data_IF_807648079549
#
_entry.id   IF_807648079549
#
_cell.length_a   1.000
_cell.length_b   1.000
_cell.length_c   1.000
_cell.angle_alpha   90.00
_cell.angle_beta   90.00
_cell.angle_gamma   90.00
#
_symmetry.space_group_name_H-M   'P 1'
#
loop_
_entity.id
_entity.type
_entity.pdbx_description
1 polymer ?
#
# COMPACT_ATOMS: atom_id res chain seq x y z
N UNK A 1 2.56 -10.49 2.29
CA UNK A 1 1.62 -10.14 1.44
C UNK A 1 0.03 -11.08 1.30
N UNK A 2 0.51 -11.96 0.14
CA UNK A 2 -0.43 -13.24 -0.41
C UNK A 2 -0.80 -13.71 0.94
N UNK A 3 -0.05 -14.13 1.62
CA UNK A 3 0.33 -14.83 3.26
C UNK A 3 -0.85 -13.99 4.14
N UNK A 4 -0.94 -13.32 3.80
CA UNK A 4 -1.64 -12.10 5.18
C UNK A 4 -3.18 -12.15 4.47
N UNK A 5 -3.48 -12.29 3.36
CA UNK A 5 -4.91 -12.41 2.65
C UNK A 5 -5.46 -13.81 2.41
N UNK A 6 -4.90 -14.97 2.51
CA UNK A 6 -4.68 -16.15 2.98
C UNK A 6 -5.28 -16.47 4.10
N UNK A 7 -4.33 -16.24 5.59
CA UNK A 7 -4.63 -16.67 6.64
C UNK A 7 -5.89 -15.56 7.60
N UNK A 8 -5.37 -14.34 7.22
CA UNK A 8 -6.45 -13.05 8.14
C UNK A 8 -5.84 -13.18 9.41
N UNK A 9 -4.73 -12.42 9.84
CA UNK A 9 -3.79 -12.33 10.73
C UNK A 9 -4.99 -11.23 11.75
N UNK A 10 -5.79 -10.39 10.97
CA UNK A 10 -6.39 -9.31 11.86
C UNK A 10 -7.31 -10.06 12.82
N UNK A 11 -8.24 -10.74 11.97
CA UNK A 11 -9.40 -11.28 13.46
C UNK A 11 -9.06 -12.17 14.51
N UNK A 12 -7.71 -12.77 14.27
CA UNK A 12 -7.10 -13.34 15.38
C UNK A 12 -5.54 -13.30 15.39
N UNK A 13 -5.06 -12.21 16.46
CA UNK A 13 -3.45 -11.95 16.48
C UNK A 13 -2.71 -13.74 16.75
N UNK A 14 -3.34 -14.40 16.87
CA UNK A 14 -2.61 -16.38 17.18
C UNK A 14 -2.21 -16.63 15.84
N UNK A 15 -2.85 -16.01 14.75
CA UNK A 15 -2.63 -16.44 13.18
C UNK A 15 -0.91 -15.58 12.80
N UNK A 16 -0.64 -15.12 13.26
CA UNK A 16 0.68 -14.56 12.69
C UNK A 16 1.98 -15.36 12.99
N UNK A 17 2.07 -16.36 13.43
CA UNK A 17 3.11 -17.22 13.27
C UNK A 17 2.76 -18.46 12.80
N UNK A 18 1.93 -18.36 11.55
CA UNK A 18 1.28 -18.92 10.66
C UNK A 18 1.62 -18.26 9.18
N UNK A 19 1.42 -16.88 9.27
CA UNK A 19 1.86 -16.05 8.08
C UNK A 19 3.19 -16.24 8.29
N UNK A 20 4.25 -16.13 9.14
CA UNK A 20 5.15 -15.95 9.29
C UNK A 20 6.13 -17.09 8.44
N UNK A 21 5.64 -18.61 9.31
CA UNK A 21 6.07 -20.02 8.30
C UNK A 21 5.57 -20.14 6.41
N UNK A 22 4.56 -19.10 6.47
CA UNK A 22 4.16 -19.48 4.89
C UNK A 22 5.10 -18.46 4.21
N UNK A 23 5.59 -17.09 4.38
CA UNK A 23 6.59 -16.23 4.43
C UNK A 23 7.57 -17.17 4.32
N UNK A 24 8.20 -17.48 5.22
CA UNK A 24 9.39 -18.22 5.46
C UNK A 24 9.41 -19.41 4.56
N UNK A 25 8.18 -19.91 4.22
CA UNK A 25 8.42 -20.94 3.18
C UNK A 25 8.82 -20.71 1.46
N UNK A 26 7.97 -19.32 1.36
CA UNK A 26 8.05 -18.81 0.15
C UNK A 26 9.43 -18.21 -0.19
N UNK A 27 10.50 -17.75 0.91
CA UNK A 27 11.27 -16.67 0.91
C UNK A 27 12.59 -17.77 1.25
N UNK A 28 12.30 -18.92 1.42
CA UNK A 28 13.62 -19.63 1.97
C UNK A 28 14.48 -18.66 3.10
N UNK A 29 13.65 -18.22 3.74
CA UNK A 29 14.48 -17.08 5.22
C UNK A 29 13.59 -17.45 6.49
N UNK A 30 14.07 -17.63 7.97
CA UNK A 30 13.15 -17.74 8.66
C UNK A 30 13.10 -16.27 9.33
N UNK A 31 11.35 -16.04 9.07
CA UNK A 31 10.58 -14.89 9.57
C UNK A 31 10.07 -14.99 10.99
N UNK A 32 9.87 -13.99 11.84
CA UNK A 32 9.42 -14.34 13.19
C UNK A 32 8.10 -13.83 12.96
N UNK A 33 7.57 -14.33 13.63
CA UNK A 33 5.29 -13.60 13.91
C UNK A 33 5.40 -12.36 13.73
N UNK A 34 6.14 -11.77 15.00
CA UNK A 34 6.34 -10.50 15.11
C UNK A 34 7.11 -8.90 14.28
N UNK A 35 8.46 -9.95 13.36
CA UNK A 35 9.14 -9.50 12.48
C UNK A 35 7.88 -9.26 11.03
N UNK A 36 7.14 -10.06 10.95
CA UNK A 36 6.10 -10.06 9.93
C UNK A 36 5.16 -9.13 10.14
N UNK A 37 4.40 -8.96 11.05
CA UNK A 37 3.89 -8.05 11.57
C UNK A 37 4.03 -6.36 11.67
N UNK A 38 5.28 -6.62 12.22
CA UNK A 38 5.79 -5.12 12.35
C UNK A 38 6.19 -4.72 10.57
N UNK A 39 6.67 -5.41 9.85
CA UNK A 39 6.64 -5.52 8.16
C UNK A 39 5.39 -4.89 8.11
N UNK A 40 4.49 -5.22 7.86
CA UNK A 40 3.20 -5.49 7.32
C UNK A 40 2.27 -3.47 8.27
N UNK A 41 2.64 -3.82 8.97
CA UNK A 41 2.39 -2.17 9.89
C UNK A 41 3.48 -1.05 9.30
N UNK A 42 4.06 -1.20 9.09
CA UNK A 42 5.08 -0.32 8.38
C UNK A 42 4.87 -0.14 7.12
N UNK A 43 4.29 -1.11 6.05
CA UNK A 43 4.21 -1.00 4.88
C UNK A 43 2.60 -0.29 4.76
N UNK A 44 1.39 -0.84 5.74
CA UNK A 44 0.37 0.24 5.75
C UNK A 44 0.73 1.00 6.38
N UNK A 45 1.36 1.37 7.04
CA UNK A 45 1.20 2.70 7.63
C UNK A 45 1.65 3.99 6.33
N UNK A 46 2.99 3.17 5.30
CA UNK A 46 3.64 3.99 4.12
C UNK A 46 2.06 3.87 3.20
N UNK A 47 1.89 3.08 3.24
CA UNK A 47 0.51 3.01 1.93
C UNK A 47 -0.46 4.53 2.54
N UNK A 48 -1.16 4.13 3.70
CA UNK A 48 -1.92 5.45 3.90
C UNK A 48 -1.06 6.77 4.23
N UNK A 49 -0.15 6.87 4.53
CA UNK A 49 0.58 8.06 3.86
C UNK A 49 0.85 8.74 2.18
N UNK A 50 0.69 7.44 1.53
CA UNK A 50 1.26 7.61 0.08
C UNK A 50 2.25 8.38 -0.24
N UNK A 51 3.30 7.18 0.21
CA UNK A 51 4.52 7.75 0.44
C UNK A 51 5.26 6.55 -0.71
N UNK A 52 5.34 6.56 -2.14
CA UNK A 52 5.31 6.06 -3.40
C UNK A 52 6.77 5.86 -3.67
N UNK A 53 7.50 7.14 -3.33
CA UNK A 53 8.89 6.64 -3.52
C UNK A 53 9.21 5.68 -2.07
N UNK A 54 8.99 5.60 -1.24
CA UNK A 54 9.43 4.71 -0.13
C UNK A 54 8.96 3.03 -0.19
N UNK A 55 7.84 3.18 -1.03
CA UNK A 55 6.96 2.12 -1.45
C UNK A 55 7.27 1.28 -3.15
N UNK A 56 8.21 1.75 -3.93
CA UNK A 56 9.18 1.82 -5.34
C UNK A 56 10.09 1.41 -4.79
N UNK A 57 11.03 1.40 -4.06
CA UNK A 57 12.09 1.10 -3.71
C UNK A 57 12.54 -0.01 -3.86
N UNK A 58 11.63 -0.95 -4.29
CA UNK A 58 12.06 -2.47 -4.51
C UNK A 58 10.79 -3.20 -5.69
N UNK A 59 11.87 -3.50 -6.77
CA UNK A 59 11.13 -4.20 -7.76
C UNK A 59 10.93 -3.30 -8.98
N UNK A 60 10.31 -4.14 -10.12
CA UNK A 60 10.03 -3.47 -11.12
C UNK A 60 8.62 -2.80 -10.94
N UNK A 61 8.33 -2.43 -12.31
CA UNK A 61 6.86 -1.99 -12.26
C UNK A 61 5.66 -2.21 -12.31
N UNK A 62 6.09 -3.71 -13.05
CA UNK A 62 4.71 -4.69 -12.39
C UNK A 62 4.85 -5.15 -11.22
N UNK A 63 5.72 -5.62 -10.24
CA UNK A 63 5.85 -5.78 -9.30
C UNK A 63 5.51 -4.88 -8.16
N UNK A 64 5.34 -3.87 -8.54
CA UNK A 64 5.21 -2.29 -7.81
C UNK A 64 3.47 -1.92 -7.86
N UNK A 65 2.77 -2.88 -9.03
CA UNK A 65 1.54 -2.35 -9.11
C UNK A 65 0.56 -3.91 -8.65
N UNK A 66 1.20 -5.01 -8.49
CA UNK A 66 0.92 -5.75 -7.97
C UNK A 66 0.69 -5.68 -5.90
N UNK A 67 1.97 -5.31 -5.94
CA UNK A 67 2.37 -4.82 -4.13
C UNK A 67 1.26 -3.93 -3.40
N UNK A 68 0.82 -2.88 -4.95
CA UNK A 68 -0.08 -1.79 -4.38
C UNK A 68 -1.51 -2.47 -3.93
N UNK A 69 -1.62 -3.35 -5.28
CA UNK A 69 -3.29 -4.18 -5.07
C UNK A 69 -2.92 -4.59 -4.17
N UNK A 70 -2.27 -5.45 -3.50
CA UNK A 70 -1.94 -6.81 -2.37
C UNK A 70 -1.69 -5.25 -1.18
N UNK A 71 -1.75 -4.36 -1.13
CA UNK A 71 -1.69 -3.53 0.03
C UNK A 71 -3.04 -2.66 0.31
N UNK A 72 -3.75 -2.85 -0.97
CA UNK A 72 -5.20 -2.11 -0.66
C UNK A 72 -6.34 -2.96 -0.29
N UNK A 73 -5.75 -4.09 -0.55
CA UNK A 73 -7.00 -5.69 0.05
C UNK A 73 -6.31 -5.60 1.23
N UNK A 74 -4.79 -5.96 1.88
CA UNK A 74 -4.43 -5.85 3.11
C UNK A 74 -5.24 -5.04 4.13
N UNK A 75 -5.34 -3.33 3.54
CA UNK A 75 -5.92 -2.21 4.00
C UNK A 75 -7.00 -2.38 4.60
N UNK A 76 -8.03 -2.95 3.60
CA UNK A 76 -9.16 -2.89 3.43
C UNK A 76 -9.66 -4.33 4.01
N UNK A 77 -9.33 -5.31 4.62
CA UNK A 77 -9.09 -6.52 5.98
C UNK A 77 -9.15 -5.74 7.11
N UNK A 78 -7.98 -5.42 7.29
CA UNK A 78 -7.38 -4.17 8.38
C UNK A 78 -8.83 -3.72 9.04
N UNK A 79 -9.66 -2.74 8.10
CA UNK A 79 -10.37 -1.77 8.70
C UNK A 79 -11.65 -2.71 8.56
N UNK A 80 -11.94 -3.48 8.16
CA UNK A 80 -13.54 -4.98 8.61
C UNK A 80 -12.96 -5.18 9.91
N UNK A 81 -11.58 -4.94 10.44
CA UNK A 81 -11.20 -6.21 11.63
C UNK A 81 -11.45 -5.02 12.79
N UNK A 82 -11.75 -4.08 12.39
CA UNK A 82 -11.70 -2.74 13.68
C UNK A 82 -10.70 -2.07 13.37
N UNK A 83 -10.18 -1.90 12.40
CA UNK A 83 -9.40 -0.47 11.98
C UNK A 83 -7.89 -0.94 12.64
N UNK A 84 -6.92 0.52 12.07
CA UNK A 84 -5.60 0.26 12.41
C UNK A 84 -5.60 0.23 13.91
N UNK A 85 -4.86 -0.93 14.60
CA UNK A 85 -4.34 -1.23 15.73
C UNK A 85 -2.93 0.29 16.14
N UNK A 86 -3.95 1.76 16.13
CA UNK A 86 -2.80 2.75 16.71
C UNK A 86 -2.40 2.54 17.64
N UNK A 87 -0.69 1.94 17.86
CA UNK A 87 -0.50 1.81 18.94
C UNK A 87 -0.17 2.81 19.95
N UNK A 88 -1.53 3.35 20.80
CA UNK A 88 -1.65 4.15 21.67
C UNK A 88 -0.12 4.57 22.04
N UNK A 89 0.68 5.86 21.88
CA UNK A 89 1.80 6.30 22.36
C UNK A 89 1.48 6.48 24.08
N UNK A 90 2.32 5.57 24.64
CA UNK A 90 2.14 5.60 26.15
C UNK A 90 2.52 7.62 26.59
N UNK A 91 1.20 7.35 26.92
CA UNK A 91 1.20 8.52 28.03
C UNK A 91 -0.54 8.72 28.70
N UNK A 92 0.02 7.31 29.28
CA UNK A 92 -1.05 7.08 31.03
C UNK A 92 -0.68 7.30 32.03
N UNK A 93 -0.46 7.79 32.59
CA UNK A 93 -0.55 7.87 33.77
C UNK A 93 -0.78 6.36 34.68
N UNK A 94 0.08 6.14 35.91
CA UNK A 94 -0.30 5.41 36.70
C UNK A 94 -2.05 4.57 37.34
N UNK A 95 -2.25 4.10 36.80
CA UNK A 95 -3.39 3.31 37.62
C UNK A 95 -3.02 2.95 39.31
N UNK A 96 -3.48 3.56 40.08
CA UNK A 96 -3.51 3.29 41.61
C UNK A 96 -4.52 1.97 41.82
N UNK A 97 -4.02 1.17 42.36
CA UNK A 97 -4.40 0.39 43.84
C UNK A 97 -5.83 -0.21 43.33
N UNK A 98 -5.80 -1.54 43.03
CA UNK A 98 -7.20 -2.19 43.49
C UNK A 98 -6.86 -2.58 44.98
N UNK A 99 -8.19 -2.97 45.81
CA UNK A 99 -8.47 -4.00 46.29
C UNK A 99 -9.17 -4.91 45.97
N UNK A 100 -8.42 -6.22 46.15
CA UNK A 100 -9.53 -7.47 46.72
C UNK A 100 -10.12 -7.53 47.76
N UNK A 101 -11.03 -8.81 47.90
CA UNK A 101 -12.24 -9.88 47.26
C UNK A 101 -13.27 -9.66 48.69
N UNK A 102 -14.80 -10.41 48.43
CA UNK A 102 -15.58 -11.09 49.65
C UNK A 102 -16.01 -11.80 48.92
N UNK A 103 -15.98 -13.28 49.32
CA UNK A 103 -17.26 -14.12 48.93
C UNK A 103 -18.43 -14.46 49.40
N UNK A 104 -19.20 -15.56 49.13
CA UNK A 104 -20.11 -16.11 49.37
C UNK A 104 -21.41 -16.02 48.89
N UNK A 105 -22.49 -16.97 48.25
CA UNK A 105 -22.76 -17.87 47.98
C UNK A 105 -24.14 -18.31 46.88
N UNK A 106 -24.35 -18.50 45.86
CA UNK A 106 -25.48 -19.68 45.52
C UNK A 106 -26.71 -19.26 45.94
N UNK A 107 -28.34 -19.28 45.32
CA UNK A 107 -28.29 -21.06 44.65
C UNK A 107 -29.36 -20.33 43.47
N UNK A 108 -29.45 -21.48 42.71
CA UNK A 108 -30.25 -22.38 41.41
C UNK A 108 -31.23 -21.58 40.59
N UNK A 109 -31.29 -21.85 39.52
CA UNK A 109 -32.48 -22.19 38.71
C UNK A 109 -32.60 -21.93 37.10
N UNK A 110 -33.15 -22.48 35.75
CA UNK A 110 -33.53 -23.64 36.08
C UNK A 110 -33.20 -23.97 34.11
N UNK A 111 -33.28 -25.16 33.87
CA UNK A 111 -32.91 -25.43 32.30
C UNK A 111 -33.76 -24.68 31.67
N UNK A 112 -33.75 -25.09 30.41
CA UNK A 112 -34.70 -25.57 28.94
C UNK A 112 -33.57 -25.82 27.84
N UNK A 113 -34.09 -27.33 27.39
CA UNK A 113 -33.53 -27.98 26.40
C UNK A 113 -34.53 -27.83 25.00
N UNK A 114 -33.65 -27.99 23.81
CA UNK A 114 -34.47 -28.33 22.50
C UNK A 114 -33.42 -27.70 21.40
N UNK A 115 -32.55 -28.69 20.59
CA UNK A 115 -32.88 -29.81 19.53
C UNK A 115 -34.13 -29.63 18.91
N UNK A 116 -33.81 -30.39 17.59
CA UNK A 116 -33.86 -30.34 16.31
C UNK A 116 -33.42 -29.47 15.67
N UNK A 117 -32.56 -29.76 14.09
CA UNK A 117 -32.89 -30.79 12.84
C UNK A 117 -32.12 -30.45 11.77
N UNK A 118 -31.05 -31.46 11.01
CA UNK A 118 -31.18 -31.79 9.92
C UNK A 118 -31.21 -30.60 9.02
N UNK A 119 -30.27 -30.56 7.89
CA UNK A 119 -30.09 -31.32 6.95
C UNK A 119 -29.55 -30.67 5.64
N UNK A 120 -28.11 -31.59 5.46
CA UNK A 120 -27.38 -31.17 4.02
C UNK A 120 -28.39 -32.16 2.46
N UNK A 121 -28.15 -31.74 1.41
CA UNK A 121 -27.20 -32.53 0.89
C UNK A 121 -27.05 -31.34 -0.49
N UNK A 122 -25.59 -31.22 -0.71
CA UNK A 122 -24.71 -31.42 -1.80
C UNK A 122 -25.87 -31.36 -3.27
N UNK A 123 -25.48 -30.38 -4.01
CA UNK A 123 -25.66 -30.30 -5.58
C UNK A 123 -24.10 -29.39 -6.23
N UNK A 124 -23.50 -30.23 -6.41
CA UNK A 124 -23.05 -30.49 -8.02
C UNK A 124 -22.93 -29.40 -8.90
N UNK A 125 -21.34 -29.01 -9.69
CA UNK A 125 -21.15 -28.85 -10.47
C UNK A 125 -19.48 -29.25 -10.82
N UNK A 126 -19.09 -30.30 -11.18
CA UNK A 126 -17.53 -30.52 -12.35
C UNK A 126 -17.95 -29.88 -13.80
N UNK A 127 -16.65 -30.14 -13.93
CA UNK A 127 -16.24 -29.70 -15.54
C UNK A 127 -15.93 -28.59 -15.97
N UNK A 128 -14.89 -28.22 -16.17
CA UNK A 128 -14.33 -27.83 -17.39
C UNK A 128 -12.56 -28.08 -17.61
N UNK A 129 -12.20 -28.81 -17.83
CA UNK A 129 -10.80 -29.24 -18.25
C UNK A 129 -10.49 -28.90 -19.71
N UNK A 130 -9.58 -27.69 -20.07
CA UNK A 130 -8.84 -27.13 -21.57
C UNK A 130 -7.86 -26.67 -21.37
N UNK A 131 -6.87 -26.70 -21.17
CA UNK A 131 -5.88 -27.40 -22.84
C UNK A 131 -5.20 -26.14 -23.05
N UNK A 132 -3.93 -25.25 -22.83
CA UNK A 132 -2.64 -24.52 -22.98
C UNK A 132 -1.58 -25.21 -23.49
N UNK A 133 -1.12 -25.90 -23.96
CA UNK A 133 -0.18 -25.88 -25.04
C UNK A 133 0.93 -24.75 -24.23
N UNK A 134 2.03 -25.93 -24.61
CA UNK A 134 3.65 -25.67 -24.91
C UNK A 134 4.08 -24.17 -25.88
N UNK A 135 4.54 -23.37 -25.67
CA UNK A 135 5.71 -22.70 -26.80
C UNK A 135 6.60 -21.74 -25.85
N UNK A 136 7.11 -21.03 -26.60
CA UNK A 136 9.27 -21.57 -25.53
C UNK A 136 9.80 -20.31 -25.52
N UNK A 137 10.53 -20.54 -24.48
CA UNK A 137 11.56 -19.37 -23.81
C UNK A 137 12.79 -18.89 -24.83
N UNK A 138 13.08 -17.97 -24.77
CA UNK A 138 13.94 -17.35 -25.63
C UNK A 138 15.40 -17.37 -24.77
N UNK A 139 16.39 -18.46 -25.19
CA UNK A 139 17.76 -18.09 -25.06
C UNK A 139 18.82 -16.41 -24.88
N UNK A 140 18.15 -16.11 -23.86
CA UNK A 140 19.62 -14.68 -24.01
C UNK A 140 21.29 -15.76 -23.83
N UNK A 141 21.54 -15.03 -25.09
CA UNK A 141 23.33 -15.49 -24.59
C UNK A 141 23.86 -14.30 -23.68
N UNK A 142 24.54 -14.79 -22.90
CA UNK A 142 25.67 -14.23 -22.02
C UNK A 142 26.20 -13.07 -22.74
N UNK A 143 26.49 -12.28 -22.98
CA UNK A 143 27.56 -11.28 -23.79
C UNK A 143 28.62 -11.05 -22.35
N UNK A 144 29.93 -11.94 -22.49
CA UNK A 144 30.96 -11.35 -21.98
C UNK A 144 31.75 -9.52 -21.95
N UNK A 145 31.59 -9.65 -20.58
CA UNK A 145 32.61 -8.23 -19.97
C UNK A 145 33.31 -8.43 -19.40
N UNK A 146 34.85 -7.99 -20.21
CA UNK A 146 35.96 -7.95 -20.12
C UNK A 146 36.26 -7.51 -18.38
N UNK A 147 36.85 -8.14 -17.55
CA UNK A 147 36.75 -7.41 -16.02
C UNK A 147 38.59 -6.64 -16.48
N UNK A 148 38.78 -5.78 -15.90
CA UNK A 148 39.49 -4.41 -15.85
C UNK A 148 40.72 -4.66 -14.60
N UNK A 149 41.55 -4.53 -14.11
CA UNK A 149 42.04 -5.02 -12.34
C UNK A 149 41.94 -3.71 -11.88
N UNK A 150 41.26 -3.85 -10.68
CA UNK A 150 41.65 -2.25 -9.57
C UNK A 150 42.40 -2.81 -8.81
N UNK A 151 43.84 -2.46 -9.13
CA UNK A 151 44.99 -2.42 -7.76
C UNK A 151 44.98 -1.78 -6.74
N UNK A 152 45.33 -2.09 -5.42
CA UNK A 152 45.44 -1.69 -4.45
C UNK A 152 44.14 -0.95 -3.87
N UNK A 153 43.79 -0.70 -2.45
CA UNK A 153 44.93 -0.46 -1.66
C UNK A 153 44.43 -1.18 -0.06
N UNK A 154 44.84 -2.37 0.43
CA UNK A 154 44.03 -2.66 1.94
C UNK A 154 44.22 -1.75 2.49
N UNK A 155 43.44 -1.53 3.46
CA UNK A 155 43.36 -0.28 4.48
C UNK A 155 42.91 -1.42 5.67
N UNK A 156 43.77 -1.79 6.72
CA UNK A 156 43.68 -2.20 7.73
C UNK A 156 42.62 -1.72 8.49
N UNK A 157 41.18 -2.25 8.87
CA UNK A 157 40.55 -1.88 9.46
C UNK A 157 40.88 -2.55 11.02
N UNK A 158 41.33 -1.74 11.70
CA UNK A 158 41.47 -1.82 13.33
C UNK A 158 40.62 -1.69 14.18
N UNK A 159 40.56 -2.63 14.30
CA UNK A 159 39.35 -2.91 15.71
C UNK A 159 39.63 -2.08 16.88
N UNK A 160 38.53 -1.02 17.02
CA UNK A 160 39.08 -0.13 18.29
C UNK A 160 38.36 -0.84 19.67
N UNK A 161 39.69 -1.00 20.57
CA UNK A 161 39.77 -1.78 21.83
C UNK A 161 39.09 -0.98 22.48
N UNK A 162 38.47 -2.08 23.29
CA UNK A 162 37.17 -1.67 24.30
C UNK A 162 37.45 -1.22 25.63
N UNK A 163 38.44 -0.89 25.99
CA UNK A 163 39.39 -0.02 27.58
C UNK A 163 39.33 1.60 27.69
N UNK A 164 38.44 2.20 26.44
CA UNK A 164 38.13 3.99 26.86
C UNK A 164 36.94 4.12 26.75
N UNK A 165 36.02 3.83 28.19
CA UNK A 165 35.71 4.44 28.33
C UNK A 165 35.04 5.42 29.74
N UNK A 166 34.89 6.97 29.28
CA UNK A 166 35.13 7.96 30.13
C UNK A 166 34.36 7.62 31.06
N UNK A 167 35.26 7.58 32.42
CA UNK A 167 34.63 7.03 33.94
C UNK A 167 33.84 8.84 33.92
N UNK A 168 31.97 8.19 34.14
CA UNK A 168 31.66 9.59 34.53
C UNK A 168 32.07 9.96 36.01
N UNK A 169 31.97 11.22 35.73
CA UNK A 169 32.70 11.50 37.49
C UNK A 169 31.66 11.59 38.51
N UNK A 170 32.38 11.18 40.13
CA UNK A 170 31.63 11.14 41.04
C UNK A 170 30.58 12.50 41.10
N UNK A 171 29.08 11.75 41.89
CA UNK A 171 28.36 12.60 41.94
C UNK A 171 28.85 13.47 43.63
N UNK A 172 29.14 14.64 43.22
CA UNK A 172 29.41 15.16 44.24
C UNK A 172 27.92 15.74 44.83
N UNK A 173 27.52 15.46 45.92
CA UNK A 173 26.24 15.76 46.85
C UNK A 173 25.89 17.64 46.92
N UNK A 174 25.38 18.34 46.04
CA UNK A 174 25.00 19.52 46.19
C UNK A 174 24.20 18.88 47.48
N UNK A 175 24.26 20.33 48.51
CA UNK A 175 23.51 20.68 49.95
C UNK A 175 22.54 21.58 49.16
N UNK A 176 21.32 21.29 50.06
CA UNK A 176 20.31 22.26 49.81
C UNK A 176 20.39 23.82 49.90
N UNK A 177 20.83 24.39 48.76
CA UNK A 177 20.67 25.50 48.76
C UNK A 177 18.96 26.46 47.87
N UNK A 178 18.55 27.09 49.78
CA UNK A 178 17.34 27.76 49.33
C UNK A 178 17.98 28.64 48.72
N UNK A 179 17.02 28.52 47.01
CA UNK A 179 16.91 30.05 46.25
C UNK A 179 15.83 30.64 46.91
N UNK A 180 15.76 32.07 47.26
CA UNK A 180 15.02 32.61 46.52
C UNK A 180 14.54 33.47 45.82
N UNK A 181 13.70 32.76 45.45
CA UNK A 181 13.14 33.51 43.82
C UNK A 181 12.78 34.54 43.83
N UNK A 182 13.83 35.91 43.56
CA UNK A 182 13.80 37.37 43.49
C UNK A 182 13.47 37.13 42.20
N UNK A 183 12.28 37.74 41.06
CA UNK A 183 12.18 38.82 39.93
C UNK A 183 12.41 38.20 38.67
N UNK A 184 12.09 37.13 38.38
CA UNK A 184 11.97 37.37 36.68
C UNK A 184 10.76 37.38 36.18
N UNK A 185 10.29 38.58 36.55
CA UNK A 185 8.78 39.48 35.73
C UNK A 185 9.71 39.96 34.55
N UNK A 186 10.45 39.02 33.83
CA UNK A 186 10.76 39.81 32.96
C UNK A 186 11.26 38.78 31.59
N UNK A 187 9.87 38.02 30.81
CA UNK A 187 10.40 37.99 29.42
C UNK A 187 8.86 37.10 28.78
N UNK A 188 7.57 38.00 28.75
CA UNK A 188 6.42 37.60 27.62
C UNK A 188 6.54 37.66 26.13
N UNK A 189 7.78 38.74 25.92
CA UNK A 189 8.03 39.35 24.73
C UNK A 189 8.22 38.49 23.46
N UNK A 190 9.28 38.17 23.48
CA UNK A 190 9.96 36.58 22.87
C UNK A 190 9.64 35.63 22.77
N UNK A 191 8.77 34.96 23.42
CA UNK A 191 7.84 33.61 23.17
C UNK A 191 6.94 34.04 21.58
N UNK A 192 5.90 35.30 22.17
CA UNK A 192 5.08 35.44 20.77
C UNK A 192 6.08 35.34 19.91
N UNK A 193 6.98 36.03 19.73
CA UNK A 193 7.31 36.60 18.00
C UNK A 193 7.71 35.35 17.57
N UNK A 194 8.22 34.34 18.15
CA UNK A 194 8.69 32.56 17.93
C UNK A 194 7.35 32.03 17.34
N UNK A 195 6.46 32.22 18.00
CA UNK A 195 5.18 31.80 17.78
C UNK A 195 4.31 31.89 16.76
N UNK A 196 4.63 33.37 16.37
CA UNK A 196 4.35 33.73 15.08
C UNK A 196 5.05 33.67 13.89
N UNK A 197 6.37 33.75 14.06
CA UNK A 197 7.36 33.10 12.87
C UNK A 197 7.05 31.44 12.60
N UNK A 198 6.73 30.70 13.86
CA UNK A 198 6.28 29.07 14.09
C UNK A 198 4.76 29.10 12.42
N UNK A 199 4.19 30.00 12.92
CA UNK A 199 2.59 30.36 12.00
C UNK A 199 2.64 30.68 11.20
N UNK A 200 3.69 31.65 10.89
CA UNK A 200 3.85 32.17 8.99
C UNK A 200 4.49 31.05 8.66
N UNK A 201 5.30 30.08 9.02
CA UNK A 201 6.10 28.61 8.31
C UNK A 201 4.79 27.35 8.30
N UNK A 202 3.97 27.72 9.10
CA UNK A 202 2.79 26.60 8.97
C UNK A 202 1.84 26.91 8.29
N UNK A 203 1.89 28.24 7.74
CA UNK A 203 0.70 28.98 6.67
C UNK A 203 1.22 28.73 5.53
N UNK A 204 2.80 29.29 5.05
CA UNK A 204 3.95 28.64 3.74
C UNK A 204 3.81 27.28 3.52
N UNK A 205 3.87 26.35 4.35
CA UNK A 205 3.49 24.62 3.74
C UNK A 205 1.98 24.92 4.06
N UNK A 206 1.59 25.30 4.35
CA UNK A 206 -0.16 24.69 3.89
C UNK A 206 -0.45 25.15 2.60
N UNK A 207 0.19 26.61 2.45
CA UNK A 207 0.22 27.10 0.70
C UNK A 207 0.70 26.42 -0.40
N UNK A 208 1.95 25.96 -0.13
CA UNK A 208 2.64 24.96 -0.59
C UNK A 208 1.94 24.12 -1.03
N UNK A 209 1.04 22.98 0.09
CA UNK A 209 0.59 21.89 -0.41
C UNK A 209 -0.38 22.19 -0.99
N UNK A 210 -1.55 23.15 -0.78
CA UNK A 210 -2.74 23.56 -1.42
C UNK A 210 -2.38 24.52 -3.05
N UNK A 211 -1.12 24.84 -3.28
CA UNK A 211 -0.44 24.90 -4.45
C UNK A 211 -0.15 23.52 -5.65
N UNK A 212 0.55 22.99 -4.99
CA UNK A 212 0.48 20.92 -5.62
C UNK A 212 -0.73 20.29 -5.62
N UNK A 213 -1.92 20.66 -4.61
CA UNK A 213 -2.90 19.70 -5.18
C UNK A 213 -3.39 21.18 -5.51
N UNK A 214 -3.63 22.13 -5.97
CA UNK A 214 -4.30 22.71 -7.28
C UNK A 214 -3.75 22.13 -8.71
N UNK A 215 -2.30 22.51 -8.58
CA UNK A 215 -1.27 22.31 -9.90
C UNK A 215 -1.74 20.02 -10.19
N UNK A 216 -2.14 19.40 -9.58
CA UNK A 216 -2.14 17.94 -9.58
C UNK A 216 -3.83 18.12 -9.85
N UNK A 217 -4.81 18.85 -9.85
CA UNK A 217 -5.72 18.72 -9.99
C UNK A 217 -6.17 19.44 -11.69
N UNK A 218 -5.29 20.14 -11.70
CA UNK A 218 -5.32 20.89 -13.25
C UNK A 218 -4.67 19.83 -14.43
N UNK A 219 -3.55 19.37 -13.82
CA UNK A 219 -2.87 18.49 -14.66
C UNK A 219 -4.47 16.75 -14.77
N UNK A 220 -4.77 16.87 -14.15
CA UNK A 220 -5.93 15.61 -13.93
C UNK A 220 -6.75 15.87 -14.93
N UNK A 221 -7.69 17.39 -14.81
CA UNK A 221 -8.23 18.17 -15.97
C UNK A 221 -8.06 18.25 -16.91
N UNK A 222 -6.64 18.79 -17.16
CA UNK A 222 -5.97 18.19 -18.69
C UNK A 222 -5.57 17.19 -19.11
N UNK A 223 -6.10 15.97 -18.58
CA UNK A 223 -5.74 14.84 -19.12
C UNK A 223 -6.72 14.40 -19.28
N UNK A 224 -8.00 14.48 -18.45
CA UNK A 224 -9.18 14.15 -18.98
C UNK A 224 -10.08 14.56 -20.29
N UNK A 225 -9.86 16.30 -20.24
CA UNK A 225 -10.14 16.91 -21.66
C UNK A 225 -9.50 16.15 -22.72
N UNK A 226 -7.64 15.80 -22.71
CA UNK A 226 -7.08 15.11 -23.87
C UNK A 226 -8.00 13.79 -24.22
N UNK A 227 -7.87 12.94 -23.23
CA UNK A 227 -9.01 11.80 -23.37
C UNK A 227 -10.11 11.86 -24.25
N UNK A 228 -11.00 12.84 -23.54
CA UNK A 228 -11.87 13.28 -23.93
C UNK A 228 -12.01 13.31 -25.77
N UNK A 229 -11.16 14.24 -25.87
CA UNK A 229 -10.65 14.69 -27.27
C UNK A 229 -10.50 13.46 -28.44
N UNK A 230 -9.71 12.49 -27.65
CA UNK A 230 -9.02 11.49 -28.54
C UNK A 230 -10.35 10.49 -28.63
N UNK A 231 -10.86 10.42 -27.83
CA UNK A 231 -12.07 9.70 -27.96
C UNK A 231 -13.08 10.04 -29.15
N UNK A 232 -13.43 11.34 -29.08
CA UNK A 232 -14.20 12.02 -29.78
C UNK A 232 -13.54 11.78 -31.60
N UNK A 233 -12.19 11.80 -31.48
CA UNK A 233 -11.44 12.29 -32.56
C UNK A 233 -11.63 10.61 -33.14
N UNK A 234 -11.69 9.56 -32.46
CA UNK A 234 -11.37 8.09 -32.60
C UNK A 234 -12.95 7.93 -33.10
N UNK A 235 -13.91 8.36 -32.48
CA UNK A 235 -14.79 8.27 -33.37
C UNK A 235 -15.45 8.61 -34.44
N UNK A 236 -14.89 9.90 -34.44
CA UNK A 236 -14.96 10.62 -35.74
C UNK A 236 -14.10 9.85 -36.96
N UNK A 237 -13.19 9.47 -36.79
CA UNK A 237 -12.35 8.43 -37.63
C UNK A 237 -13.23 7.36 -38.47
N UNK A 238 -13.80 6.72 -37.46
CA UNK A 238 -14.36 5.51 -37.44
C UNK A 238 -15.90 5.64 -38.23
N UNK A 239 -16.47 6.86 -37.86
CA UNK A 239 -17.84 7.03 -38.84
C UNK A 239 -17.77 7.57 -40.31
N UNK A 240 -16.22 7.86 -40.35
CA UNK A 240 -15.66 8.56 -41.95
C UNK A 240 -15.20 6.97 -42.61
N UNK A 241 -15.04 6.51 -42.18
CA UNK A 241 -14.47 4.91 -42.22
C UNK A 241 -15.62 4.00 -42.81
N UNK A 242 -17.01 4.23 -41.87
CA UNK A 242 -17.88 3.56 -42.17
C UNK A 242 -19.07 4.12 -43.27
N UNK A 243 -18.90 5.43 -43.13
CA UNK A 243 -19.47 6.17 -44.31
C UNK A 243 -18.64 5.79 -45.98
N UNK A 244 -17.33 5.81 -46.03
CA UNK A 244 -16.48 6.06 -47.15
C UNK A 244 -16.75 4.67 -47.58
N UNK A 245 -16.95 3.15 -46.73
CA UNK A 245 -16.99 1.79 -46.90
C UNK A 245 -18.53 2.01 -47.51
N UNK A 246 -19.70 2.52 -47.06
CA UNK A 246 -21.36 2.56 -47.53
C UNK A 246 -21.19 3.22 -48.86
N UNK A 247 -20.36 4.23 -49.07
CA UNK A 247 -20.37 5.03 -50.23
C UNK A 247 -19.50 4.25 -51.53
N UNK A 248 -18.54 3.51 -51.14
CA UNK A 248 -18.02 2.34 -51.91
C UNK A 248 -19.03 1.27 -52.51
N UNK A 249 -19.91 0.71 -52.05
CA UNK A 249 -20.57 -0.13 -51.67
C UNK A 249 -21.89 0.60 -52.65
N UNK A 250 -22.05 1.42 -52.54
CA UNK A 250 -23.27 2.20 -52.93
C UNK A 250 -22.89 2.39 -54.49
N UNK A 251 -21.47 2.57 -54.99
CA UNK A 251 -20.79 2.88 -56.14
C UNK A 251 -20.90 1.71 -56.70
N UNK A 252 -20.78 0.46 -56.54
CA UNK A 252 -20.59 -0.59 -56.73
C UNK A 252 -22.06 -1.44 -56.96
N UNK A 253 -23.15 -1.53 -56.22
CA UNK A 253 -24.45 -1.41 -56.82
C UNK A 253 -24.67 -0.83 -57.78
N UNK A 254 -24.62 0.51 -57.83
CA UNK A 254 -24.74 1.08 -58.92
C UNK A 254 -24.46 0.84 -60.26
N UNK A 255 -22.99 0.27 -60.17
CA UNK A 255 -22.53 -0.06 -62.06
C UNK A 255 -22.73 -1.39 -61.83
N UNK A 256 -23.19 -2.36 -60.69
CA UNK A 256 -23.87 -3.51 -61.17
C UNK A 256 -25.23 -3.20 -61.74
N UNK A 257 -26.09 -2.16 -60.96
CA UNK A 257 -27.27 -2.06 -62.00
C UNK A 257 -27.45 -1.66 -63.25
N UNK A 258 -26.42 -0.85 -63.38
CA UNK A 258 -25.95 -0.33 -65.33
C UNK A 258 -25.56 -1.57 -66.11
N UNK A 259 -24.95 -2.30 -65.50
CA UNK A 259 -24.50 -3.27 -66.16
C UNK A 259 -25.72 -4.54 -66.49
N UNK A 260 -26.24 -4.49 -65.44
CA UNK A 260 -27.71 -5.12 -65.50
C UNK A 260 -28.66 -5.05 -66.48
N UNK A 261 -28.90 -3.47 -66.59
CA UNK A 261 -29.53 -3.33 -67.30
C UNK A 261 -29.45 -2.85 -69.22
N UNK A 262 -28.07 -2.80 -68.86
CA UNK A 262 -27.63 -2.98 -70.68
C UNK A 262 -27.50 -4.75 -71.13
N UNK A 263 -27.71 -5.69 -69.73
CA UNK A 263 -27.99 -7.08 -70.55
C UNK A 263 -29.27 -7.28 -70.89
N UNK A 264 -30.27 -6.51 -70.43
CA UNK A 264 -31.81 -7.21 -69.99
C UNK A 264 -31.98 -5.91 -71.36
N UNK A 265 -31.72 -4.75 -71.88
CA UNK A 265 -31.79 -3.97 -73.24
C UNK A 265 -31.73 -5.07 -74.22
N UNK A 266 -30.43 -5.74 -73.91
CA UNK A 266 -29.60 -6.76 -75.21
C UNK A 266 -30.82 -7.62 -75.69
N UNK A 267 -31.01 -8.16 -74.50
CA UNK A 267 -32.09 -9.25 -74.62
C UNK A 267 -33.62 -9.51 -75.56
N UNK A 268 -34.20 -8.27 -75.09
CA UNK A 268 -35.31 -7.29 -75.10
C UNK A 268 -35.16 -6.97 -76.39
#
# INVERSE_FOLDING_TARGET
>A
MREVLSVNPFTDSSKWPIVAQGVGAASEKEFTARGCRERIDLLLNLFRKQDWNNLRKSGSEAQYKEKTALLQEVSDLEIECGGPRTRVANSARKPVAQPKPKDTPSPVSVAVVADTSEQDPSLLCQVYEEGVEASPQPSYAYSDHEEAPITGDVEVVLQPDASQFPRWPPKHDYGKRKIENTNTDDMPVKKTATDDIIREKELELEERRLRLEEERLALEKTKFEADREYEMRKLQMEEEDRKSRRESERLQAELMRKMFDHLVKKIA
#
